data_IF_164957948435
#
_entry.id   IF_164957948435
#
_cell.length_a   1.000
_cell.length_b   1.000
_cell.length_c   1.000
_cell.angle_alpha   90.00
_cell.angle_beta   90.00
_cell.angle_gamma   90.00
#
_symmetry.space_group_name_H-M   'P 1'
#
loop_
_entity.id
_entity.type
_entity.pdbx_description
1 polymer ?
#
# COMPACT_ATOMS: atom_id res chain seq x y z
N UNK A 1 5.52 -8.90 -0.39
CA UNK A 1 5.10 -10.00 -0.90
C UNK A 1 3.59 -9.75 -1.59
N UNK A 2 3.43 -8.84 -2.34
CA UNK A 2 2.07 -8.91 -3.04
C UNK A 2 1.86 -9.84 -4.40
N UNK A 3 0.96 -10.07 -5.08
CA UNK A 3 0.86 -11.01 -5.91
C UNK A 3 0.50 -10.24 -7.36
N UNK A 4 0.79 -11.12 -8.43
CA UNK A 4 0.26 -10.70 -9.76
C UNK A 4 -0.89 -11.16 -10.36
N UNK A 5 -1.63 -10.65 -11.14
CA UNK A 5 -2.64 -10.57 -11.91
C UNK A 5 -2.35 -10.70 -13.37
N UNK A 6 -2.05 -11.40 -14.67
CA UNK A 6 -2.26 -11.72 -15.43
C UNK A 6 -3.42 -12.07 -16.27
N UNK A 7 -4.64 -11.98 -15.81
CA UNK A 7 -5.60 -12.52 -16.60
C UNK A 7 -7.08 -11.37 -16.63
N UNK A 8 -6.22 -10.38 -15.76
CA UNK A 8 -7.12 -9.10 -15.77
C UNK A 8 -6.53 -8.44 -17.31
N UNK A 9 -7.76 -8.10 -18.08
CA UNK A 9 -8.03 -7.19 -18.99
C UNK A 9 -7.91 -5.94 -18.81
N UNK A 10 -8.71 -5.64 -18.04
CA UNK A 10 -8.88 -3.81 -17.98
C UNK A 10 -8.95 -3.73 -16.11
N UNK A 11 -8.15 -2.86 -15.88
CA UNK A 11 -8.60 -1.97 -14.43
C UNK A 11 -9.25 -1.39 -14.69
N UNK A 12 -10.08 -1.33 -13.41
CA UNK A 12 -11.34 -0.37 -12.87
C UNK A 12 -12.23 -0.37 -14.21
N UNK A 13 -12.61 -2.07 -14.95
CA UNK A 13 -12.82 -2.40 -16.34
C UNK A 13 -13.23 -1.12 -17.26
N UNK A 14 -11.57 0.06 -17.05
CA UNK A 14 -11.53 0.92 -18.36
C UNK A 14 -10.19 0.51 -19.06
N UNK A 15 -9.40 0.39 -18.07
CA UNK A 15 -7.96 0.94 -18.50
C UNK A 15 -7.67 -0.95 -18.93
N UNK A 16 -7.30 -0.84 -20.28
CA UNK A 16 -6.34 -1.74 -21.04
C UNK A 16 -5.41 -1.91 -20.21
N UNK A 17 -4.92 -2.88 -20.18
CA UNK A 17 -3.58 -3.80 -18.82
C UNK A 17 -2.95 -4.67 -19.81
N UNK A 18 -2.77 -4.68 -20.93
CA UNK A 18 -2.04 -5.81 -21.58
C UNK A 18 -1.00 -6.84 -20.97
N UNK A 19 -0.18 -6.53 -20.16
CA UNK A 19 0.82 -7.06 -19.19
C UNK A 19 0.43 -7.20 -17.82
N UNK A 20 -1.20 -7.46 -17.04
CA UNK A 20 -1.53 -7.18 -16.48
C UNK A 20 -1.40 -6.17 -15.27
N UNK A 21 -1.17 -6.39 -13.69
CA UNK A 21 -1.26 -5.72 -13.00
C UNK A 21 -0.23 -6.59 -11.60
N UNK A 22 0.40 -5.66 -10.82
CA UNK A 22 0.92 -6.10 -9.62
C UNK A 22 0.18 -5.37 -8.20
N UNK A 23 -0.13 -6.25 -6.76
CA UNK A 23 -0.79 -5.60 -6.17
C UNK A 23 0.28 -5.90 -4.95
N UNK A 24 0.82 -4.66 -4.57
CA UNK A 24 1.89 -4.76 -3.59
C UNK A 24 1.58 -4.56 -1.86
N UNK A 25 2.24 -5.58 -1.76
CA UNK A 25 2.01 -5.24 0.11
C UNK A 25 3.53 -5.34 0.71
N UNK A 26 3.67 -4.99 1.78
CA UNK A 26 5.02 -4.94 2.33
C UNK A 26 5.09 -5.73 4.07
N UNK A 27 5.80 -6.66 4.18
CA UNK A 27 5.90 -6.88 5.40
C UNK A 27 7.36 -6.10 5.98
N UNK A 28 7.69 -5.76 7.29
CA UNK A 28 8.46 -5.31 8.33
C UNK A 28 8.18 -6.04 9.03
N UNK A 29 9.89 -7.00 9.21
CA UNK A 29 9.97 -7.69 10.01
C UNK A 29 10.63 -7.41 11.49
N UNK A 30 10.21 -7.09 12.62
CA UNK A 30 11.20 -5.97 13.63
C UNK A 30 10.76 -6.91 14.80
N UNK A 31 10.92 -6.21 16.09
CA UNK A 31 10.43 -6.97 17.56
C UNK A 31 8.82 -6.71 17.51
N UNK A 32 7.81 -5.97 16.58
CA UNK A 32 6.69 -5.64 16.28
C UNK A 32 6.63 -6.13 15.13
N UNK A 33 5.68 -7.21 14.35
CA UNK A 33 5.33 -7.29 12.61
C UNK A 33 4.74 -6.41 12.45
N UNK A 34 5.08 -5.71 11.36
CA UNK A 34 4.03 -4.87 10.53
C UNK A 34 3.73 -5.69 8.60
N UNK A 35 2.49 -5.39 8.70
CA UNK A 35 1.85 -5.57 7.29
C UNK A 35 1.51 -4.42 6.54
N UNK A 36 1.83 -4.09 5.73
CA UNK A 36 1.40 -2.46 4.81
C UNK A 36 0.60 -2.92 3.52
N UNK A 37 -0.75 -2.58 3.98
CA UNK A 37 -1.52 -2.77 3.29
C UNK A 37 -2.29 -4.15 2.84
N UNK A 38 -2.88 -4.63 1.78
CA UNK A 38 -3.47 -5.60 1.71
C UNK A 38 -3.43 -5.78 0.43
N UNK A 39 -3.98 -6.79 -1.06
CA UNK A 39 -4.22 -7.05 -2.13
C UNK A 39 -5.75 -7.34 -2.99
N UNK A 40 -5.75 -7.09 -3.62
CA UNK A 40 -6.96 -7.58 -4.48
C UNK A 40 -7.82 -9.06 -3.99
N UNK A 41 -9.23 -9.01 -4.14
CA UNK A 41 -9.30 -10.68 -3.52
C UNK A 41 -8.97 -11.42 -4.48
N UNK A 42 -9.24 -11.47 -5.77
CA UNK A 42 -8.30 -12.07 -6.68
C UNK A 42 -7.32 -12.81 -6.79
N UNK A 43 -6.30 -12.06 -6.14
CA UNK A 43 -4.95 -12.72 -5.52
C UNK A 43 -4.73 -13.46 -4.09
N UNK A 44 -6.00 -13.26 -3.66
CA UNK A 44 -6.00 -13.66 -2.02
C UNK A 44 -5.36 -14.85 -1.63
N UNK A 45 -5.52 -15.74 -2.71
CA UNK A 45 -4.61 -17.25 -1.66
C UNK A 45 -3.19 -16.95 -1.91
N UNK A 46 -2.66 -16.28 -3.35
CA UNK A 46 -0.88 -16.22 -3.11
C UNK A 46 -0.82 -15.08 -1.98
N UNK A 47 -1.14 -13.77 -2.14
CA UNK A 47 -0.65 -13.29 -0.90
C UNK A 47 -1.11 -13.83 0.50
N UNK A 48 -2.02 -14.50 0.84
CA UNK A 48 -2.14 -15.22 2.31
C UNK A 48 -0.68 -16.42 2.29
N UNK A 49 -0.25 -17.27 1.27
CA UNK A 49 0.82 -17.79 0.96
C UNK A 49 2.16 -17.09 1.31
N UNK A 50 2.33 -16.37 0.45
CA UNK A 50 3.29 -15.48 0.70
C UNK A 50 3.50 -14.76 2.44
N UNK A 51 2.57 -14.35 2.88
CA UNK A 51 2.53 -13.65 4.06
C UNK A 51 2.58 -14.86 5.22
N UNK A 52 2.09 -16.02 4.98
CA UNK A 52 2.61 -17.03 6.04
C UNK A 52 3.73 -17.30 5.89
N UNK A 53 4.27 -17.36 4.70
CA UNK A 53 5.87 -17.76 4.65
C UNK A 53 6.43 -17.19 5.27
N UNK A 54 6.69 -15.40 5.44
CA UNK A 54 7.79 -14.25 5.28
C UNK A 54 7.12 -14.14 7.00
N UNK A 55 6.19 -14.84 7.70
CA UNK A 55 5.65 -14.61 8.75
C UNK A 55 6.55 -15.91 9.82
N UNK A 56 6.59 -16.98 9.19
CA UNK A 56 7.27 -17.77 9.36
C UNK A 56 6.99 -18.43 11.57
N UNK A 57 5.80 -18.20 11.19
CA UNK A 57 4.68 -18.34 12.82
C UNK A 57 5.42 -17.06 13.37
N UNK A 58 5.84 -15.63 13.41
CA UNK A 58 5.59 -14.79 13.54
C UNK A 58 4.03 -14.53 14.06
N UNK A 59 3.95 -13.51 15.58
CA UNK A 59 2.69 -12.97 15.13
C UNK A 59 2.78 -11.79 14.48
N UNK A 60 1.99 -11.56 14.00
CA UNK A 60 1.44 -10.10 13.13
C UNK A 60 0.73 -9.26 14.15
N UNK A 61 1.26 -8.28 14.10
CA UNK A 61 1.06 -7.09 15.23
C UNK A 61 -0.13 -5.93 14.89
N UNK A 62 0.57 -5.55 13.77
CA UNK A 62 0.23 -4.36 12.72
C UNK A 62 -0.30 -4.47 11.68
N UNK A 63 -1.35 -4.15 11.12
CA UNK A 63 -1.72 -3.89 9.87
C UNK A 63 -2.13 -2.26 9.78
N UNK A 64 -0.68 -1.67 8.45
CA UNK A 64 -1.34 -0.20 8.35
C UNK A 64 -2.26 -0.62 6.77
N UNK A 65 -3.02 0.27 6.84
CA UNK A 65 -3.70 0.62 5.78
C UNK A 65 -3.31 1.88 5.41
N UNK A 66 -2.57 2.18 4.52
CA UNK A 66 -2.42 3.72 3.56
C UNK A 66 -3.78 3.90 2.99
N UNK A 67 -4.14 2.73 2.00
CA UNK A 67 -4.87 3.53 0.68
C UNK A 67 -6.75 2.04 1.13
N UNK A 68 -7.19 2.63 0.88
CA UNK A 68 -8.60 1.89 1.02
C UNK A 68 -9.60 1.39 -0.37
N UNK A 69 -8.46 1.72 -1.30
CA UNK A 69 -9.18 1.15 -2.67
C UNK A 69 -9.19 -0.61 -2.83
N UNK A 70 -10.25 -1.18 -3.25
CA UNK A 70 -10.55 -2.43 -3.13
C UNK A 70 -9.55 -3.25 -3.38
N UNK A 71 -8.77 -3.04 -4.71
CA UNK A 71 -7.26 -3.58 -4.76
C UNK A 71 -6.24 -3.82 -3.73
N UNK A 72 -6.17 -2.99 -2.69
CA UNK A 72 -5.19 -2.76 -1.73
C UNK A 72 -6.01 -3.29 -0.60
N UNK A 73 -7.14 -2.99 -0.55
CA UNK A 73 -7.78 -3.16 1.01
C UNK A 73 -9.10 -4.77 1.16
N UNK A 74 -9.18 -5.22 -0.26
CA UNK A 74 -10.02 -6.29 -0.29
C UNK A 74 -9.94 -7.71 0.88
N UNK A 75 -8.60 -7.55 1.65
CA UNK A 75 -8.41 -8.61 2.30
C UNK A 75 -8.29 -7.99 3.99
N UNK A 76 -8.56 -7.11 3.91
CA UNK A 76 -8.66 -6.46 5.46
C UNK A 76 -9.34 -7.70 5.98
N UNK A 77 -11.17 -7.68 6.27
CA UNK A 77 -11.66 -8.47 7.04
C UNK A 77 -11.02 -9.94 6.96
N UNK A 78 -10.71 -10.65 6.43
CA UNK A 78 -10.24 -12.13 6.04
C UNK A 78 -8.97 -12.14 7.22
N UNK A 79 -7.95 -11.14 6.89
CA UNK A 79 -6.37 -10.92 7.83
C UNK A 79 -6.94 -10.80 8.96
N UNK A 80 -7.95 -9.90 9.78
CA UNK A 80 -8.31 -9.31 10.71
C UNK A 80 -8.94 -10.72 11.47
N UNK A 81 -9.50 -11.80 10.87
CA UNK A 81 -10.25 -13.05 10.99
C UNK A 81 -8.85 -13.74 11.48
N UNK A 82 -8.10 -14.36 10.47
CA UNK A 82 -6.87 -15.15 10.36
C UNK A 82 -6.14 -14.71 11.39
N UNK A 83 -5.87 -13.19 11.95
CA UNK A 83 -4.76 -12.78 12.76
C UNK A 83 -5.91 -12.00 14.02
N UNK A 84 -6.42 -12.73 14.98
CA UNK A 84 -7.54 -11.86 15.90
C UNK A 84 -6.70 -10.75 16.58
N UNK A 85 -5.45 -10.89 17.23
CA UNK A 85 -4.73 -9.69 17.70
C UNK A 85 -4.15 -8.74 16.83
N UNK A 86 -3.96 -9.02 15.41
CA UNK A 86 -3.92 -7.19 14.61
C UNK A 86 -4.57 -6.37 15.13
N UNK A 87 -3.30 -4.94 15.24
CA UNK A 87 -4.18 -3.83 15.52
C UNK A 87 -4.14 -3.38 13.97
N UNK A 88 -5.45 -2.78 13.72
CA UNK A 88 -5.73 -1.98 12.10
C UNK A 88 -4.91 -0.58 12.72
N UNK A 89 -4.16 -0.06 11.82
CA UNK A 89 -4.06 1.49 11.94
C UNK A 89 -4.12 2.20 10.52
N UNK A 90 -4.67 3.39 10.85
CA UNK A 90 -5.34 4.11 9.91
C UNK A 90 -5.82 5.46 10.15
N UNK A 91 -6.11 6.14 9.24
CA UNK A 91 -6.88 7.83 10.07
C UNK A 91 -8.13 7.77 9.77
N UNK A 92 -8.94 8.69 10.42
CA UNK A 92 -10.57 8.80 10.77
C UNK A 92 -11.12 8.04 9.67
N UNK A 93 -10.90 8.96 8.49
CA UNK A 93 -11.55 9.02 7.09
C UNK A 93 -11.45 7.33 6.98
N UNK A 94 -10.36 6.32 6.79
CA UNK A 94 -10.18 4.77 6.44
C UNK A 94 -10.95 4.35 7.73
N UNK A 95 -11.08 4.44 8.46
CA UNK A 95 -12.02 3.30 9.73
C UNK A 95 -13.57 4.07 9.22
N UNK A 96 -13.57 5.24 8.88
CA UNK A 96 -15.01 5.47 8.29
C UNK A 96 -15.14 4.70 7.16
N UNK A 97 -14.49 4.16 6.14
CA UNK A 97 -14.38 3.60 4.80
C UNK A 97 -14.68 2.34 5.13
N UNK A 98 -13.74 1.21 6.28
CA UNK A 98 -13.54 0.19 6.99
C UNK A 98 -15.06 -0.09 7.43
N UNK A 99 -15.92 0.49 8.36
CA UNK A 99 -17.16 0.80 8.01
C UNK A 99 -18.41 0.51 6.89
N UNK A 100 -17.67 1.26 6.15
CA UNK A 100 -18.88 0.61 4.81
C UNK A 100 -18.58 -0.43 4.00
N UNK A 101 -17.48 -0.54 4.29
CA UNK A 101 -16.70 -1.14 2.82
C UNK A 101 -17.07 -2.88 3.73
N UNK A 102 -16.85 -3.11 4.98
CA UNK A 102 -16.70 -4.25 5.89
C UNK A 102 -17.96 -4.14 7.06
N UNK A 103 -18.72 -3.75 6.91
CA UNK A 103 -19.84 -3.50 7.97
C UNK A 103 -19.29 -3.31 9.54
N UNK A 104 -18.51 -3.28 9.97
CA UNK A 104 -17.82 -3.06 11.24
C UNK A 104 -16.37 -2.37 11.09
N UNK A 105 -16.11 -1.55 12.24
CA UNK A 105 -14.88 -0.30 12.30
C UNK A 105 -14.10 -0.72 13.16
N UNK A 106 -13.79 -2.16 13.26
CA UNK A 106 -12.60 -2.92 14.11
C UNK A 106 -12.36 -2.14 15.24
N UNK A 107 -13.11 -1.13 16.15
CA UNK A 107 -13.01 -0.35 16.98
C UNK A 107 -12.07 -1.07 18.26
N UNK A 108 -12.33 -1.89 18.10
CA UNK A 108 -11.37 -2.97 19.62
C UNK A 108 -10.19 -2.91 19.34
N UNK A 109 -9.72 -3.14 18.10
CA UNK A 109 -8.41 -2.68 17.45
C UNK A 109 -7.93 -1.67 16.73
N UNK A 110 -8.51 -0.57 16.06
CA UNK A 110 -8.22 0.65 16.31
C UNK A 110 -7.06 1.45 16.29
N UNK A 111 -6.08 1.75 15.65
CA UNK A 111 -5.09 2.50 15.52
C UNK A 111 -5.33 3.87 15.36
N UNK A 112 -5.99 4.55 15.34
CA UNK A 112 -5.95 6.18 14.46
C UNK A 112 -4.90 6.70 14.94
N UNK A 113 -4.41 7.24 13.54
CA UNK A 113 -3.54 8.25 13.38
C UNK A 113 -3.54 9.25 12.66
N UNK A 114 -2.73 10.18 12.59
CA UNK A 114 -3.05 11.73 12.09
C UNK A 114 -1.34 11.98 11.08
N UNK A 115 -1.63 12.97 11.09
CA UNK A 115 -0.66 13.54 10.13
C UNK A 115 1.03 14.26 11.03
N UNK A 116 1.70 13.59 10.96
CA UNK A 116 3.12 13.84 11.87
C UNK A 116 2.90 12.53 13.22
N UNK A 117 1.90 12.08 12.90
CA UNK A 117 2.00 10.89 14.39
C UNK A 117 3.17 9.66 13.89
N UNK A 118 3.57 8.82 14.57
CA UNK A 118 4.19 7.60 14.83
C UNK A 118 4.25 6.59 15.13
N UNK A 119 5.06 5.25 14.63
CA UNK A 119 4.82 4.34 15.20
C UNK A 119 6.03 3.60 15.54
N UNK A 120 6.56 3.13 16.75
CA UNK A 120 7.45 2.30 16.59
C UNK A 120 7.52 1.00 16.91
N UNK A 121 8.12 -0.05 15.91
CA UNK A 121 8.01 -1.28 16.28
C UNK A 121 9.19 -2.34 17.09
N UNK A 122 10.26 -1.35 17.53
CA UNK A 122 11.14 -1.75 18.08
C UNK A 122 12.65 -1.21 17.10
N UNK A 123 13.35 -1.31 16.30
CA UNK A 123 14.55 -0.62 15.42
C UNK A 123 13.65 0.18 14.48
N UNK A 124 12.79 0.44 14.16
CA UNK A 124 11.84 0.95 13.11
C UNK A 124 11.25 1.53 13.73
N UNK A 125 11.01 3.16 12.98
CA UNK A 125 10.34 4.38 13.58
C UNK A 125 9.28 4.54 12.06
N UNK A 126 8.00 3.99 12.10
CA UNK A 126 6.91 4.68 11.26
C UNK A 126 6.38 6.17 11.19
N UNK A 127 6.97 6.86 10.66
CA UNK A 127 5.89 8.19 10.31
C UNK A 127 4.53 8.12 9.58
N UNK A 128 3.67 8.36 9.71
CA UNK A 128 2.27 8.78 8.80
C UNK A 128 2.47 9.77 7.88
N UNK A 129 2.34 10.57 6.82
CA UNK A 129 2.24 11.59 6.30
C UNK A 129 0.66 11.45 5.49
N UNK A 130 -0.20 12.56 5.69
CA UNK A 130 -1.29 12.54 4.99
C UNK A 130 -1.13 12.74 3.51
N UNK A 131 -1.99 12.55 2.48
CA UNK A 131 -1.34 12.22 1.25
C UNK A 131 -3.20 12.37 0.64
N UNK A 132 -4.36 13.40 1.28
CA UNK A 132 -5.61 12.93 0.64
C UNK A 132 -5.77 13.44 -0.90
N UNK A 133 -6.22 13.14 -1.34
CA UNK A 133 -6.53 12.47 -2.85
C UNK A 133 -5.35 12.27 -3.97
N UNK A 134 -4.51 11.57 -3.24
CA UNK A 134 -3.52 11.01 -3.96
C UNK A 134 -3.70 9.37 -3.97
N UNK A 135 -4.50 8.37 -4.32
CA UNK A 135 -5.59 9.92 -5.10
C UNK A 135 -6.96 9.77 -4.55
N UNK A 136 -7.29 9.05 -3.03
CA UNK A 136 -8.67 8.80 -1.99
C UNK A 136 -8.87 9.78 -1.33
N UNK A 137 -9.41 10.34 -0.49
CA UNK A 137 -9.52 11.36 0.41
C UNK A 137 -8.57 11.26 1.54
N UNK A 138 -8.99 9.41 2.20
CA UNK A 138 -7.93 9.22 3.15
C UNK A 138 -6.40 8.74 3.34
N UNK A 139 -6.39 8.97 1.82
CA UNK A 139 -4.60 8.24 1.91
C UNK A 139 -3.86 8.94 2.78
N UNK A 140 -3.00 8.19 3.04
CA UNK A 140 -1.68 8.61 3.39
C UNK A 140 -0.51 7.39 3.21
N UNK A 141 0.92 8.09 3.33
CA UNK A 141 1.76 7.36 3.23
C UNK A 141 2.87 7.01 4.33
N UNK A 142 3.13 6.01 4.11
CA UNK A 142 4.34 5.75 5.56
C UNK A 142 5.83 5.99 5.32
N UNK A 143 6.54 6.26 6.12
CA UNK A 143 8.06 6.46 5.64
C UNK A 143 8.54 6.07 7.32
N UNK A 144 9.58 4.72 6.62
CA UNK A 144 10.18 4.33 7.86
C UNK A 144 11.39 5.14 7.83
N UNK A 145 12.17 5.75 9.12
CA UNK A 145 12.97 6.49 9.02
C UNK A 145 15.25 5.84 9.05
N UNK A 146 14.08 4.48 9.41
CA UNK A 146 15.72 3.59 9.59
C UNK A 146 16.17 3.04 7.94
N UNK A 147 15.04 2.19 7.33
CA UNK A 147 15.49 2.01 5.76
C UNK A 147 15.64 3.05 5.18
N UNK A 148 15.05 4.34 5.66
CA UNK A 148 14.80 5.39 4.20
C UNK A 148 13.60 4.70 3.74
N UNK A 149 12.93 4.08 3.88
CA UNK A 149 11.82 3.42 2.73
C UNK A 149 9.88 4.48 2.64
N UNK A 150 9.95 4.57 1.79
CA UNK A 150 8.44 5.62 1.59
C UNK A 150 7.41 4.20 1.00
N UNK A 151 6.52 4.01 1.68
CA UNK A 151 5.42 3.05 1.50
C UNK A 151 4.57 4.13 0.56
N UNK A 152 4.33 3.98 -0.80
CA UNK A 152 3.52 5.63 -1.29
C UNK A 152 2.56 5.30 -2.06
N UNK A 153 1.78 4.40 -1.15
CA UNK A 153 0.16 4.73 -1.80
C UNK A 153 0.20 4.06 -3.43
N UNK A 154 -0.96 4.91 -3.79
CA UNK A 154 -0.53 4.90 -5.22
C UNK A 154 0.06 6.30 -5.73
N UNK A 155 1.05 6.71 -5.54
CA UNK A 155 1.80 7.61 -5.55
C UNK A 155 3.46 6.56 -5.91
N UNK A 156 3.52 6.81 -6.77
CA UNK A 156 4.60 6.19 -7.93
C UNK A 156 4.37 4.73 -8.74
N UNK A 157 2.53 4.60 -8.89
CA UNK A 157 2.46 3.66 -9.34
C UNK A 157 2.79 3.34 -10.82
N UNK A 158 2.56 2.27 -11.50
CA UNK A 158 2.79 2.02 -12.83
C UNK A 158 1.84 0.85 -13.03
N UNK A 159 0.98 0.61 -14.42
CA UNK A 159 0.42 0.01 -14.77
C UNK A 159 1.03 -1.20 -15.38
N UNK A 160 1.17 -2.88 -15.09
CA UNK A 160 1.46 -4.20 -15.85
C UNK A 160 2.05 -4.51 -14.31
N UNK A 161 2.36 -5.82 -14.39
CA UNK A 161 2.87 -6.86 -13.82
C UNK A 161 4.35 -6.91 -13.68
N UNK A 162 4.72 -7.15 -12.51
CA UNK A 162 6.32 -7.45 -12.02
C UNK A 162 6.40 -8.94 -12.74
N UNK A 163 7.55 -8.57 -13.60
CA UNK A 163 8.01 -9.90 -14.51
C UNK A 163 9.52 -10.65 -13.71
N UNK A 164 9.60 -11.23 -12.84
CA UNK A 164 10.91 -11.15 -12.09
C UNK A 164 11.51 -10.06 -11.24
N UNK A 165 11.64 -9.23 -11.80
CA UNK A 165 12.52 -8.03 -11.31
C UNK A 165 11.57 -7.42 -10.45
N UNK A 166 11.93 -6.67 -9.26
CA UNK A 166 11.25 -5.51 -8.25
C UNK A 166 11.79 -4.67 -8.35
N UNK A 167 13.20 -4.27 -8.43
CA UNK A 167 13.57 -2.54 -8.38
C UNK A 167 13.31 -2.01 -9.93
N UNK A 168 13.01 -0.55 -9.99
CA UNK A 168 13.18 -0.15 -11.21
C UNK A 168 14.29 -0.04 -12.09
N UNK A 169 15.33 -0.32 -11.51
CA UNK A 169 17.03 -0.07 -11.16
C UNK A 169 17.87 -1.40 -11.72
N UNK A 170 16.90 -2.42 -12.22
CA UNK A 170 17.03 -3.60 -12.57
C UNK A 170 16.83 -4.26 -14.07
N UNK A 171 15.50 -3.45 -14.53
CA UNK A 171 15.22 -2.71 -16.10
C UNK A 171 15.53 -1.72 -16.38
N UNK A 172 15.41 -1.98 -18.15
CA UNK A 172 15.03 -0.58 -18.85
C UNK A 172 14.13 -0.10 -18.57
N UNK A 173 13.92 0.88 -17.26
CA UNK A 173 12.87 1.35 -17.52
C UNK A 173 11.87 2.55 -18.09
N UNK A 174 12.68 3.26 -18.69
CA UNK A 174 12.36 3.98 -20.04
C UNK A 174 11.89 3.66 -20.96
N UNK A 175 12.34 2.07 -21.63
CA UNK A 175 11.76 1.44 -22.75
C UNK A 175 10.97 0.35 -22.18
N UNK A 176 10.92 -0.11 -21.24
CA UNK A 176 9.34 -1.04 -21.04
C UNK A 176 8.53 -0.49 -19.72
N UNK A 177 8.61 0.58 -18.82
CA UNK A 177 7.76 0.65 -17.91
C UNK A 177 7.19 2.53 -18.27
N UNK A 178 7.89 3.30 -18.74
CA UNK A 178 7.93 4.73 -18.65
C UNK A 178 6.60 5.15 -19.25
N UNK A 179 6.25 4.53 -19.89
CA UNK A 179 4.89 5.02 -20.87
C UNK A 179 3.67 4.18 -20.57
N UNK A 180 3.42 3.35 -19.03
CA UNK A 180 2.74 2.82 -18.41
C UNK A 180 2.59 3.81 -17.05
N UNK A 181 3.55 3.94 -17.01
CA UNK A 181 3.95 4.81 -15.42
C UNK A 181 3.51 6.43 -15.85
N UNK A 182 3.40 6.79 -17.33
CA UNK A 182 2.60 8.08 -17.52
C UNK A 182 1.45 7.47 -18.32
N UNK A 183 0.16 7.10 -18.72
CA UNK A 183 -0.67 6.48 -18.40
C UNK A 183 -0.92 6.34 -17.12
N UNK A 184 -0.69 5.69 -16.06
CA UNK A 184 -0.78 5.12 -14.64
C UNK A 184 -1.04 6.71 -14.18
N UNK A 185 -0.01 7.48 -14.24
CA UNK A 185 -0.45 9.01 -13.55
C UNK A 185 -1.48 9.43 -14.17
N UNK A 186 -1.72 9.52 -15.03
CA UNK A 186 -2.48 10.69 -16.21
C UNK A 186 -3.94 10.26 -15.66
N UNK A 187 -4.23 9.11 -15.99
CA UNK A 187 -5.72 8.52 -15.72
C UNK A 187 -6.26 8.37 -14.13
N UNK A 188 -5.44 7.90 -13.09
CA UNK A 188 -5.33 7.94 -12.08
C UNK A 188 -5.20 8.93 -10.66
N UNK A 189 -3.81 9.51 -10.73
CA UNK A 189 -2.99 10.29 -9.79
C UNK A 189 -3.43 11.73 -10.22
N UNK A 190 -3.36 11.92 -11.57
CA UNK A 190 -3.20 13.53 -11.88
C UNK A 190 -4.60 14.31 -12.52
N UNK A 191 -5.42 14.04 -11.83
CA UNK A 191 -7.09 14.46 -11.96
C UNK A 191 -6.66 15.76 -10.38
N UNK A 192 -6.00 15.23 -9.79
CA UNK A 192 -5.69 15.61 -8.28
C UNK A 192 -3.81 16.66 -7.94
N UNK A 193 -3.77 16.60 -9.42
CA UNK A 193 -1.92 17.43 -9.46
C UNK A 193 -1.95 18.04 -8.09
N UNK A 194 -2.49 18.93 -7.62
CA UNK A 194 -2.42 20.15 -6.93
C UNK A 194 -2.09 19.04 -5.08
N UNK A 195 -3.00 18.01 -4.94
CA UNK A 195 -2.50 17.38 -3.99
C UNK A 195 -1.28 16.74 -3.91
N UNK A 196 -1.02 15.96 -5.53
CA UNK A 196 0.70 15.46 -5.39
C UNK A 196 1.20 16.45 -5.27
N UNK A 197 1.71 17.82 -5.92
CA UNK A 197 2.28 18.98 -5.79
C UNK A 197 2.73 18.99 -3.97
N UNK A 198 1.58 19.05 -3.38
CA UNK A 198 1.14 19.30 -1.77
C UNK A 198 2.42 18.32 -0.85
N UNK A 199 1.92 16.12 -1.60
CA UNK A 199 2.82 15.56 -0.88
C UNK A 199 4.28 15.96 -1.18
N UNK A 200 4.74 16.08 -2.08
CA UNK A 200 6.09 15.80 -2.71
C UNK A 200 6.45 17.33 -2.08
N UNK A 201 6.14 18.03 -1.71
CA UNK A 201 6.36 19.39 -0.82
C UNK A 201 6.49 18.62 0.47
N UNK A 202 5.99 17.84 1.50
CA UNK A 202 5.81 17.30 2.61
C UNK A 202 7.39 16.38 2.65
N UNK A 203 7.31 15.78 1.28
CA UNK A 203 8.46 14.73 1.22
C UNK A 203 9.66 15.03 1.04
N UNK A 204 9.26 16.32 0.94
CA UNK A 204 10.76 17.17 -0.01
C UNK A 204 11.83 17.21 1.34
N UNK A 205 11.71 17.09 2.13
CA UNK A 205 12.36 16.70 3.32
C UNK A 205 13.20 15.63 4.18
N UNK A 206 12.27 14.15 3.78
CA UNK A 206 12.55 12.98 3.56
C UNK A 206 13.75 12.87 2.91
N UNK A 207 14.50 12.07 3.59
CA UNK A 207 15.67 10.73 2.76
C UNK A 207 15.34 9.96 2.60
N UNK A 208 15.08 9.91 1.40
CA UNK A 208 14.33 8.59 0.63
C UNK A 208 15.18 7.93 -0.08
N UNK A 209 15.34 6.30 0.54
CA UNK A 209 16.62 5.21 -0.51
C UNK A 209 15.79 4.38 -1.26
N UNK A 210 14.69 4.30 -1.19
CA UNK A 210 13.46 3.46 -1.74
C UNK A 210 12.09 3.73 -1.68
N UNK A 211 11.38 3.68 -3.00
CA UNK A 211 10.12 3.71 -3.10
C UNK A 211 9.15 2.63 -3.28
N UNK A 212 7.98 2.26 -2.33
CA UNK A 212 7.22 1.38 -2.44
C UNK A 212 5.83 1.34 -2.34
N UNK A 213 5.44 1.68 -3.74
CA UNK A 213 3.95 1.74 -4.10
C UNK A 213 3.34 0.65 -3.73
N UNK A 214 2.00 0.78 -3.93
CA UNK A 214 0.92 -0.62 -4.16
C UNK A 214 0.71 -0.68 -5.41
#
# INVERSE_FOLDING_TARGET
IGASDRRLALFENIYPIPRGVSYNSYVILDEQTVLLDTVDKSVSGQFFENLEHVLDGRKLDYLIVNHMEPDHCAMIGDLVRRYPEVQVVGNTKTFGMIKQFFGTDFAERAVTVKEGDTLVTGAHTLHFVMAPMVRWPEVMVTYDEKDKVLFAADGFGTFGALNGNIFADEVDFDRDWLDDARRYYTNIVGKYGASVQALLKKASGLEIAVICPL
#
